data_IF_424378769572
#
_entry.id   IF_424378769572
#
_cell.length_a   1.000
_cell.length_b   1.000
_cell.length_c   1.000
_cell.angle_alpha   90.00
_cell.angle_beta   90.00
_cell.angle_gamma   90.00
#
_symmetry.space_group_name_H-M   'P 1'
#
loop_
_entity.id
_entity.type
_entity.pdbx_description
1 polymer ?
#
# COMPACT_ATOMS: atom_id res chain seq x y z
N UNK A 1 38.21 -11.86 15.93
CA UNK A 1 36.90 -12.65 16.29
C UNK A 1 35.47 -12.45 15.87
N UNK A 2 35.26 -11.06 16.15
CA UNK A 2 33.65 -11.10 15.43
C UNK A 2 33.82 -11.39 13.81
N UNK A 3 34.57 -10.99 12.95
CA UNK A 3 34.60 -11.13 11.46
C UNK A 3 34.68 -12.56 11.33
N UNK A 4 35.52 -13.40 12.37
CA UNK A 4 35.09 -14.77 12.28
C UNK A 4 33.88 -14.88 12.35
N UNK A 5 33.35 -15.15 13.66
CA UNK A 5 31.99 -15.23 13.62
C UNK A 5 30.83 -15.13 13.07
N UNK A 6 31.07 -13.79 11.88
CA UNK A 6 30.65 -13.49 11.09
C UNK A 6 30.17 -14.25 9.41
N UNK A 7 31.83 -14.94 9.72
CA UNK A 7 31.93 -16.04 8.70
C UNK A 7 31.17 -17.05 8.43
N UNK A 8 31.80 -17.87 10.14
CA UNK A 8 31.14 -19.00 10.46
C UNK A 8 29.35 -18.47 10.26
N UNK A 9 28.60 -17.80 10.64
CA UNK A 9 27.18 -17.87 11.13
C UNK A 9 26.61 -17.62 9.50
N UNK A 10 27.84 -16.74 8.92
CA UNK A 10 27.03 -16.71 7.18
C UNK A 10 27.38 -17.86 6.51
N UNK A 11 28.02 -19.10 6.42
CA UNK A 11 28.27 -20.19 6.13
C UNK A 11 27.12 -21.09 6.87
N UNK A 12 26.85 -21.35 8.11
CA UNK A 12 26.29 -22.04 8.61
C UNK A 12 24.28 -21.56 8.26
N UNK A 13 24.19 -20.05 8.46
CA UNK A 13 23.03 -20.09 7.39
C UNK A 13 22.54 -20.53 6.21
N UNK A 14 23.91 -19.53 5.43
CA UNK A 14 23.74 -20.23 3.67
C UNK A 14 23.47 -22.18 3.50
N UNK A 15 23.86 -23.23 4.58
CA UNK A 15 23.47 -23.94 4.45
C UNK A 15 22.49 -24.93 5.30
N UNK A 16 21.87 -23.87 5.85
CA UNK A 16 20.42 -24.00 6.57
C UNK A 16 19.35 -23.51 5.45
N UNK A 17 19.74 -22.52 4.84
CA UNK A 17 18.66 -22.12 3.77
C UNK A 17 18.51 -23.18 2.89
N UNK A 18 16.99 -23.75 2.94
CA UNK A 18 16.59 -25.08 2.04
C UNK A 18 16.55 -24.35 0.30
N UNK A 19 17.47 -24.98 -0.21
CA UNK A 19 17.50 -24.72 -1.59
C UNK A 19 15.83 -26.02 -1.99
N UNK A 20 14.86 -25.03 -2.81
CA UNK A 20 13.37 -25.31 -3.33
C UNK A 20 13.89 -26.53 -4.20
N UNK A 21 13.31 -27.98 -3.89
CA UNK A 21 13.62 -28.55 -4.84
C UNK A 21 12.67 -28.38 -6.31
N UNK A 22 11.40 -27.77 -5.95
CA UNK A 22 10.76 -26.76 -6.86
C UNK A 22 10.09 -25.71 -6.21
N UNK A 23 10.14 -24.59 -6.99
CA UNK A 23 9.68 -23.15 -7.02
C UNK A 23 7.60 -23.16 -7.22
N UNK A 24 7.65 -23.42 -5.62
CA UNK A 24 5.70 -23.08 -5.79
C UNK A 24 5.22 -21.70 -6.04
N UNK A 25 5.02 -21.55 -7.74
CA UNK A 25 5.03 -19.99 -8.42
C UNK A 25 3.41 -19.88 -7.93
N UNK A 26 2.35 -20.64 -7.48
CA UNK A 26 1.51 -20.42 -7.23
C UNK A 26 1.49 -19.59 -5.59
N UNK A 27 2.57 -19.90 -4.90
CA UNK A 27 2.69 -19.16 -3.43
C UNK A 27 3.71 -17.98 -3.80
N UNK A 28 4.24 -17.98 -4.77
CA UNK A 28 5.19 -17.09 -5.11
C UNK A 28 4.61 -15.93 -5.65
N UNK A 29 3.25 -16.29 -6.85
CA UNK A 29 2.00 -15.47 -7.51
C UNK A 29 1.40 -14.51 -6.31
N UNK A 30 0.69 -15.92 -4.95
CA UNK A 30 -0.01 -14.92 -3.93
C UNK A 30 0.60 -13.88 -3.33
N UNK A 31 2.40 -14.23 -2.94
CA UNK A 31 2.87 -13.39 -1.73
C UNK A 31 3.53 -12.53 -2.57
N UNK A 32 3.34 -11.93 -4.00
CA UNK A 32 3.82 -11.35 -4.85
C UNK A 32 2.10 -10.06 -5.03
N UNK A 33 1.26 -10.79 -5.22
CA UNK A 33 -0.14 -10.38 -5.11
C UNK A 33 -0.60 -9.25 -3.86
N UNK A 34 -0.05 -9.92 -2.82
CA UNK A 34 -0.49 -9.83 -1.50
C UNK A 34 0.38 -8.00 -1.14
N UNK A 35 1.65 -8.20 -1.57
CA UNK A 35 2.62 -7.67 -1.48
C UNK A 35 2.41 -5.82 -2.62
N UNK A 36 1.65 -6.13 -3.53
CA UNK A 36 1.06 -4.96 -4.36
C UNK A 36 -0.49 -4.23 -3.74
N UNK A 37 -1.22 -5.28 -3.02
CA UNK A 37 -2.40 -4.96 -1.97
C UNK A 37 -1.90 -4.16 -1.26
N UNK A 38 -0.76 -4.30 -0.54
CA UNK A 38 0.18 -3.60 0.89
C UNK A 38 0.02 -2.19 0.31
N UNK A 39 1.36 -2.33 -0.63
CA UNK A 39 2.00 -1.10 -1.16
C UNK A 39 0.61 0.04 -1.95
N UNK A 40 -0.59 -0.50 -2.30
CA UNK A 40 -1.68 0.20 -2.96
C UNK A 40 -3.04 0.23 -1.79
N UNK A 41 -2.30 0.01 -0.60
CA UNK A 41 -3.23 0.25 0.24
C UNK A 41 -2.75 1.61 1.30
N UNK A 42 -2.08 2.15 1.45
CA UNK A 42 -1.29 3.03 1.93
C UNK A 42 -1.17 4.61 0.77
N UNK A 43 -1.92 4.08 -0.41
CA UNK A 43 -1.83 5.27 -1.41
C UNK A 43 -2.65 5.87 -1.47
N UNK A 44 -2.94 7.43 -1.62
CA UNK A 44 -4.07 8.32 -1.50
C UNK A 44 -5.70 7.85 -2.30
N UNK A 45 -4.98 6.98 -3.62
CA UNK A 45 -5.83 6.52 -4.55
C UNK A 45 -6.71 5.29 -3.84
N UNK A 46 -5.55 4.77 -3.33
CA UNK A 46 -6.93 3.48 -2.55
C UNK A 46 -7.77 4.31 -1.57
N UNK A 47 -7.70 5.21 -0.85
CA UNK A 47 -8.36 5.86 -0.12
C UNK A 47 -9.66 6.41 -0.66
N UNK A 48 -9.01 7.32 -1.85
CA UNK A 48 -9.98 8.23 -2.22
C UNK A 48 -10.29 8.23 -3.84
N UNK A 49 -11.39 8.19 -3.89
CA UNK A 49 -11.53 8.32 -5.72
C UNK A 49 -11.92 10.18 -5.48
N UNK A 50 -11.53 10.45 -6.59
CA UNK A 50 -12.06 11.83 -7.39
C UNK A 50 -13.11 11.54 -7.94
N UNK A 51 -14.53 12.78 -7.94
CA UNK A 51 -15.92 12.90 -8.39
C UNK A 51 -15.89 13.92 -9.13
N UNK A 52 -14.61 14.56 -9.86
CA UNK A 52 -15.28 15.90 -10.05
C UNK A 52 -13.70 16.04 -11.54
N UNK A 53 -14.01 16.84 -12.45
CA UNK A 53 -13.01 17.08 -13.57
C UNK A 53 -11.88 17.71 -13.59
N UNK A 54 -10.74 17.35 -14.14
CA UNK A 54 -9.54 18.36 -13.74
C UNK A 54 -9.88 19.94 -13.90
N UNK A 55 -11.09 20.53 -14.96
CA UNK A 55 -11.77 21.82 -15.18
C UNK A 55 -12.43 22.65 -13.70
N UNK A 56 -12.44 21.70 -12.78
CA UNK A 56 -13.08 22.22 -11.58
C UNK A 56 -12.08 23.02 -10.86
N UNK A 57 -12.99 23.95 -10.27
CA UNK A 57 -12.33 24.89 -8.99
C UNK A 57 -11.94 23.99 -7.65
N UNK A 58 -12.99 22.88 -7.86
CA UNK A 58 -13.40 22.55 -6.46
C UNK A 58 -12.68 20.96 -6.51
N UNK A 59 -12.28 20.80 -5.48
CA UNK A 59 -11.82 19.39 -5.39
C UNK A 59 -12.91 18.06 -4.82
N UNK A 60 -13.82 17.46 -5.41
CA UNK A 60 -14.88 16.28 -4.62
C UNK A 60 -14.18 15.12 -4.84
N UNK A 61 -14.22 14.62 -3.66
CA UNK A 61 -13.96 12.75 -3.53
C UNK A 61 -14.70 12.38 -2.52
N UNK A 62 -15.20 10.88 -2.98
CA UNK A 62 -15.38 9.83 -1.91
C UNK A 62 -13.55 9.32 -1.32
N UNK A 63 -14.55 9.09 0.36
CA UNK A 63 -13.75 8.07 0.48
C UNK A 63 -14.03 6.96 0.53
N UNK A 64 -13.60 5.94 0.08
CA UNK A 64 -13.62 4.84 -0.26
C UNK A 64 -13.72 3.67 1.00
N UNK A 65 -13.15 4.38 2.24
CA UNK A 65 -13.23 3.37 3.19
C UNK A 65 -14.44 3.78 4.07
N UNK A 66 -14.81 4.95 4.17
CA UNK A 66 -15.78 5.35 5.33
C UNK A 66 -16.93 5.96 4.35
N UNK A 67 -17.05 5.62 2.84
CA UNK A 67 -18.03 5.98 1.71
C UNK A 67 -18.89 7.90 2.09
N UNK A 68 -18.21 8.63 2.74
CA UNK A 68 -17.95 10.06 2.95
C UNK A 68 -17.62 10.60 1.53
N UNK A 69 -18.33 11.43 1.42
CA UNK A 69 -17.99 12.81 0.36
C UNK A 69 -17.61 14.11 0.52
N UNK A 70 -16.28 14.18 0.61
CA UNK A 70 -15.87 15.19 0.89
C UNK A 70 -15.54 16.84 -0.42
N UNK A 71 -15.51 17.70 -0.40
CA UNK A 71 -15.07 18.75 -0.87
C UNK A 71 -14.22 19.45 -0.36
N UNK A 72 -13.08 19.86 -1.20
CA UNK A 72 -11.95 20.76 -0.61
C UNK A 72 -12.00 22.59 -1.74
N UNK A 73 -11.39 23.35 -1.11
CA UNK A 73 -11.39 24.39 -1.82
C UNK A 73 -9.90 25.17 -1.37
N UNK A 74 -9.35 25.04 -2.54
CA UNK A 74 -7.63 25.79 -2.48
C UNK A 74 -8.13 27.28 -1.99
N UNK A 75 -8.79 27.95 -2.21
CA UNK A 75 -9.40 29.48 -1.98
C UNK A 75 -9.27 29.69 -0.38
N UNK A 76 -9.94 28.96 0.17
CA UNK A 76 -10.54 28.86 1.85
C UNK A 76 -9.85 28.23 2.55
N UNK A 77 -8.86 27.15 2.14
CA UNK A 77 -7.87 25.80 2.79
C UNK A 77 -9.13 24.72 4.12
N UNK A 78 -10.30 24.51 3.45
CA UNK A 78 -11.18 23.97 4.45
C UNK A 78 -11.76 22.92 3.76
N UNK A 79 -11.66 21.75 4.27
CA UNK A 79 -12.36 20.39 3.76
C UNK A 79 -13.85 20.60 4.61
N UNK A 80 -14.64 20.38 3.74
CA UNK A 80 -15.79 20.21 3.99
C UNK A 80 -16.28 18.88 3.52
N UNK A 81 -17.54 18.10 4.81
CA UNK A 81 -18.04 17.13 4.61
C UNK A 81 -19.10 17.00 3.94
N UNK A 82 -19.59 16.98 2.48
CA UNK A 82 -20.92 17.01 2.06
C UNK A 82 -21.74 15.50 2.21
N UNK A 83 -21.51 14.50 2.75
CA UNK A 83 -22.11 13.20 2.93
C UNK A 83 -21.43 12.46 4.22
N UNK A 84 -22.35 11.89 4.57
CA UNK A 84 -21.94 10.85 5.91
C UNK A 84 -22.58 9.90 6.00
N UNK A 85 -22.76 8.33 5.70
CA UNK A 85 -23.03 7.36 6.20
C UNK A 85 -23.27 7.03 7.53
N UNK A 86 -24.75 7.59 8.22
CA UNK A 86 -25.12 7.28 9.50
C UNK A 86 -25.45 5.40 9.64
#
# INVERSE_FOLDING_TARGET
MMEQNLREFRSELAGSIPIPDKIDYERVKFLFQQSLLESEKNSPQYKYQFLCDESEKLIYRCNRMTGEIECYSNRNDKLKILSSIK
#
